data_IF_959772518905
#
_entry.id   IF_959772518905
#
_cell.length_a   1.000
_cell.length_b   1.000
_cell.length_c   1.000
_cell.angle_alpha   90.00
_cell.angle_beta   90.00
_cell.angle_gamma   90.00
#
_symmetry.space_group_name_H-M   'P 1'
#
loop_
_entity.id
_entity.type
_entity.pdbx_description
1 polymer ?
#
# COMPACT_ATOMS: atom_id res chain seq x y z
N UNK A 1 -23.26 -8.65 33.41
CA UNK A 1 -24.04 -7.71 32.83
C UNK A 1 -24.02 -7.56 31.19
N UNK A 2 -24.96 -8.53 30.33
CA UNK A 2 -24.96 -8.46 29.16
C UNK A 2 -25.56 -7.28 28.48
N UNK A 3 -25.24 -6.61 27.76
CA UNK A 3 -25.57 -5.53 27.06
C UNK A 3 -26.17 -5.61 25.82
N UNK A 4 -26.87 -6.22 25.70
CA UNK A 4 -28.23 -6.72 24.78
C UNK A 4 -28.56 -5.18 24.10
N UNK A 5 -27.46 -4.66 22.99
CA UNK A 5 -27.84 -3.56 22.22
C UNK A 5 -28.87 -4.29 21.46
N UNK A 6 -30.24 -3.02 21.94
CA UNK A 6 -31.31 -3.05 21.02
C UNK A 6 -31.06 -3.41 19.48
N UNK A 7 -31.26 -4.16 18.86
CA UNK A 7 -31.76 -4.20 17.52
C UNK A 7 -32.69 -3.60 16.89
N UNK A 8 -32.73 -3.00 15.92
CA UNK A 8 -33.28 -1.37 15.66
C UNK A 8 -34.69 -2.67 15.05
N UNK A 9 -36.01 -1.35 16.00
CA UNK A 9 -37.21 -1.68 15.68
C UNK A 9 -37.40 -1.87 14.25
N UNK A 10 -38.61 -2.87 14.23
CA UNK A 10 -38.80 -3.51 12.78
C UNK A 10 -38.98 -1.87 11.58
N UNK A 11 -37.88 -2.03 10.96
CA UNK A 11 -37.91 -0.95 9.99
C UNK A 11 -39.12 -1.40 9.05
N UNK A 12 -39.54 0.34 8.09
CA UNK A 12 -41.29 -0.06 7.57
C UNK A 12 -39.98 -0.82 6.19
N UNK A 13 -41.44 -1.22 5.46
CA UNK A 13 -40.96 -2.02 3.86
C UNK A 13 -39.70 -1.23 3.23
N UNK A 14 -40.12 -0.13 3.42
CA UNK A 14 -39.39 0.87 2.40
C UNK A 14 -38.06 0.85 3.04
N UNK A 15 -37.83 1.25 4.37
CA UNK A 15 -36.64 1.41 4.88
C UNK A 15 -35.97 0.56 5.15
N UNK A 16 -36.23 -0.96 5.32
CA UNK A 16 -35.50 -1.96 4.47
C UNK A 16 -35.06 -2.20 3.42
N UNK A 17 -35.62 -1.61 2.22
CA UNK A 17 -35.01 -1.97 1.39
C UNK A 17 -34.05 -1.02 1.13
N UNK A 18 -33.98 0.42 1.23
CA UNK A 18 -32.73 1.39 1.37
C UNK A 18 -31.93 0.90 2.03
N UNK A 19 -31.80 0.25 3.33
CA UNK A 19 -30.77 -0.23 3.99
C UNK A 19 -30.22 -1.91 3.00
N UNK A 20 -30.98 -2.40 2.32
CA UNK A 20 -30.31 -2.96 1.84
C UNK A 20 -29.03 -2.92 0.71
N UNK A 21 -30.12 -1.81 -0.07
CA UNK A 21 -29.59 -1.05 -1.11
C UNK A 21 -28.61 -0.75 -0.64
N UNK A 22 -27.90 0.35 -0.05
CA UNK A 22 -27.00 0.77 0.69
C UNK A 22 -25.85 -0.24 1.01
N UNK A 23 -26.52 -1.04 2.06
CA UNK A 23 -25.64 -2.65 2.39
C UNK A 23 -24.97 -3.08 1.19
N UNK A 24 -25.43 -3.42 -0.19
CA UNK A 24 -24.87 -3.38 -1.21
C UNK A 24 -24.08 -2.37 -1.56
N UNK A 25 -24.07 -1.50 -1.63
CA UNK A 25 -23.30 -0.39 -1.95
C UNK A 25 -22.02 -0.10 -1.47
N UNK A 26 -21.94 -0.33 -0.21
CA UNK A 26 -21.08 -0.30 0.77
C UNK A 26 -19.83 -2.10 0.46
N UNK A 27 -20.56 -2.86 0.01
CA UNK A 27 -19.98 -3.97 -0.47
C UNK A 27 -18.98 -4.05 -1.84
N UNK A 28 -20.01 -3.49 -2.61
CA UNK A 28 -19.12 -4.04 -3.81
C UNK A 28 -18.76 -2.31 -4.88
N UNK A 29 -19.53 -1.08 -3.67
CA UNK A 29 -19.58 -0.06 -4.69
C UNK A 29 -18.10 0.67 -4.33
N UNK A 30 -17.23 -0.05 -3.75
CA UNK A 30 -15.93 0.58 -3.60
C UNK A 30 -14.68 -0.01 -4.36
N UNK A 31 -13.66 0.80 -4.56
CA UNK A 31 -12.65 0.20 -5.38
C UNK A 31 -11.97 -0.65 -4.88
N UNK A 32 -11.60 -2.06 -5.01
CA UNK A 32 -10.64 -2.79 -4.32
C UNK A 32 -9.47 -2.12 -3.85
N UNK A 33 -9.12 -2.01 -2.87
CA UNK A 33 -7.67 -1.40 -2.18
C UNK A 33 -6.37 -2.36 -3.22
N UNK A 34 -5.67 -2.31 -3.72
CA UNK A 34 -4.70 -3.19 -4.14
C UNK A 34 -3.26 -2.78 -3.19
N UNK A 35 -2.53 -3.97 -2.76
CA UNK A 35 -0.91 -3.91 -2.11
C UNK A 35 -0.37 -4.70 -2.91
N UNK A 36 0.77 -4.13 -3.48
CA UNK A 36 1.87 -4.70 -3.72
C UNK A 36 2.44 -5.60 -2.45
N UNK A 37 2.20 -6.79 -2.88
CA UNK A 37 2.77 -7.74 -1.83
C UNK A 37 4.38 -7.63 -1.74
N UNK A 38 5.29 -7.64 -2.81
CA UNK A 38 6.52 -7.03 -2.79
C UNK A 38 7.15 -6.10 -1.55
N UNK A 39 6.30 -4.85 -1.76
CA UNK A 39 6.38 -4.02 -0.51
C UNK A 39 6.23 -4.60 0.65
N UNK A 40 5.74 -5.64 0.65
CA UNK A 40 4.68 -6.21 2.65
C UNK A 40 6.44 -6.73 3.28
N UNK A 41 7.33 -7.56 2.53
CA UNK A 41 8.36 -8.17 2.31
C UNK A 41 9.15 -6.91 2.96
N UNK A 42 9.29 -5.90 2.18
CA UNK A 42 10.62 -4.86 2.23
C UNK A 42 10.55 -3.49 3.35
N UNK A 43 8.66 -3.72 3.51
CA UNK A 43 8.76 -2.93 5.28
C UNK A 43 8.21 -3.47 6.48
N UNK A 44 8.49 -5.22 6.25
CA UNK A 44 7.52 -5.71 7.11
C UNK A 44 6.47 -5.85 7.78
N UNK A 45 6.15 -5.06 7.41
CA UNK A 45 3.83 -4.48 7.75
C UNK A 45 3.24 -3.92 6.48
N UNK A 46 2.23 -4.79 6.37
CA UNK A 46 1.01 -4.39 5.10
C UNK A 46 0.74 -2.91 5.45
N UNK A 47 0.37 -1.94 6.18
CA UNK A 47 0.44 -1.23 6.26
C UNK A 47 1.05 -0.03 5.40
N UNK A 48 2.14 0.11 5.82
CA UNK A 48 3.40 -0.06 5.66
C UNK A 48 3.58 0.39 3.53
N UNK A 49 3.42 -1.46 3.60
CA UNK A 49 3.19 -1.60 2.17
C UNK A 49 2.28 -1.19 1.42
N UNK A 50 0.96 -0.64 2.00
CA UNK A 50 -0.62 -0.75 1.20
C UNK A 50 -0.19 1.34 0.68
N UNK A 51 0.67 1.66 2.13
CA UNK A 51 0.52 3.31 1.75
C UNK A 51 1.78 3.45 1.17
N UNK A 52 2.64 2.62 0.64
CA UNK A 52 3.85 2.63 -0.39
C UNK A 52 3.32 2.60 -1.97
N UNK A 53 2.19 1.46 -1.82
CA UNK A 53 1.83 0.89 -2.90
C UNK A 53 0.63 2.28 -3.61
N UNK A 54 0.19 2.94 -2.24
CA UNK A 54 -1.29 3.90 -2.69
C UNK A 54 -0.05 5.14 -3.22
N UNK A 55 1.16 5.49 -2.86
CA UNK A 55 2.17 6.97 -2.63
C UNK A 55 2.50 6.67 -4.45
N UNK A 56 3.32 5.39 -4.97
CA UNK A 56 3.31 4.79 -6.20
C UNK A 56 2.59 5.13 -7.37
N UNK A 57 1.05 4.67 -7.09
CA UNK A 57 0.38 5.10 -7.81
C UNK A 57 0.12 6.36 -8.44
N UNK A 58 0.25 7.61 -7.20
CA UNK A 58 -0.01 9.19 -7.49
C UNK A 58 1.31 9.42 -7.64
N UNK A 59 2.49 9.29 -8.32
CA UNK A 59 3.73 9.74 -8.82
C UNK A 59 2.93 10.77 -9.69
N UNK A 60 3.53 11.95 -9.68
CA UNK A 60 3.64 13.08 -10.77
C UNK A 60 4.92 12.43 -11.52
N UNK A 61 4.55 12.02 -12.83
CA UNK A 61 5.98 12.90 -14.00
C UNK A 61 6.22 13.63 -13.37
N UNK A 62 8.08 12.95 -12.84
CA UNK A 62 8.89 13.98 -12.59
C UNK A 62 10.22 13.83 -13.19
N UNK A 63 10.58 14.82 -14.07
CA UNK A 63 12.17 15.09 -14.41
C UNK A 63 13.14 14.25 -13.76
N UNK A 64 13.19 14.05 -12.62
CA UNK A 64 14.37 13.36 -11.15
C UNK A 64 14.35 12.24 -11.76
N UNK A 65 15.57 12.05 -11.77
CA UNK A 65 16.32 10.40 -11.80
C UNK A 65 16.58 9.89 -10.57
N UNK A 66 16.57 10.49 -9.43
CA UNK A 66 16.95 9.81 -8.58
C UNK A 66 15.64 9.11 -7.39
N UNK A 67 14.05 10.72 -7.97
CA UNK A 67 13.49 10.25 -6.86
C UNK A 67 12.19 10.05 -7.46
N UNK A 68 11.04 9.73 -7.23
CA UNK A 68 9.79 9.54 -7.44
C UNK A 68 8.86 10.59 -6.58
N UNK A 69 8.78 11.79 -7.24
CA UNK A 69 7.54 13.08 -6.51
C UNK A 69 6.13 12.96 -6.01
N UNK A 70 5.64 12.80 -5.24
CA UNK A 70 4.54 11.89 -4.67
C UNK A 70 4.05 13.28 -3.59
N UNK A 71 2.24 14.27 -4.54
CA UNK A 71 1.48 14.80 -4.23
C UNK A 71 0.39 14.26 -3.54
N UNK A 72 0.14 14.27 -2.44
CA UNK A 72 -0.52 13.27 -1.76
C UNK A 72 -1.13 13.82 -0.65
N UNK A 73 -2.72 14.12 -0.04
CA UNK A 73 -3.51 14.09 1.01
C UNK A 73 -3.37 13.36 1.95
N UNK A 74 -3.11 13.85 3.05
CA UNK A 74 -3.50 12.51 4.07
C UNK A 74 -4.81 12.42 4.35
N UNK A 75 -5.57 13.22 3.96
CA UNK A 75 -7.19 12.90 3.77
C UNK A 75 -7.67 11.78 2.51
N UNK A 76 -7.02 12.14 1.77
CA UNK A 76 -7.68 11.32 0.22
C UNK A 76 -6.35 9.66 1.30
N UNK A 77 -5.72 10.00 1.39
CA UNK A 77 -5.36 8.08 1.73
C UNK A 77 -5.76 7.90 2.76
N UNK A 78 -6.43 8.28 3.82
CA UNK A 78 -7.76 8.13 4.72
C UNK A 78 -8.91 7.22 4.26
N UNK A 79 -9.55 8.20 2.99
CA UNK A 79 -10.62 8.04 2.14
C UNK A 79 -10.23 6.64 1.54
N UNK A 80 -9.13 6.84 0.82
CA UNK A 80 -9.00 5.72 -0.05
C UNK A 80 -8.59 4.27 0.16
N UNK A 81 -7.60 4.87 1.13
CA UNK A 81 -7.32 3.23 1.77
C UNK A 81 -7.65 2.74 3.20
N UNK A 82 -8.42 3.22 3.88
CA UNK A 82 -9.14 2.89 5.15
C UNK A 82 -7.87 3.55 6.03
N UNK A 83 -6.59 3.68 5.93
CA UNK A 83 -5.33 3.86 7.03
C UNK A 83 -5.09 5.17 7.57
N UNK A 84 -5.57 5.24 8.81
CA UNK A 84 -5.64 6.70 9.94
C UNK A 84 -4.33 7.34 9.60
N UNK A 85 -4.53 8.85 9.90
CA UNK A 85 -4.05 9.41 10.32
C UNK A 85 -2.35 9.58 10.64
N UNK A 86 -2.89 8.65 12.18
CA UNK A 86 -1.93 8.18 12.82
C UNK A 86 -1.21 6.93 12.88
N UNK A 87 -1.40 6.17 12.20
CA UNK A 87 -1.05 4.87 11.27
C UNK A 87 0.02 5.43 10.06
N UNK A 88 -0.88 6.09 9.02
CA UNK A 88 0.37 6.93 8.29
C UNK A 88 1.40 7.57 8.85
N UNK A 89 1.26 8.22 9.98
CA UNK A 89 2.73 8.68 10.52
C UNK A 89 3.51 7.75 10.97
N UNK A 90 2.81 6.57 11.08
CA UNK A 90 3.68 5.12 11.45
C UNK A 90 4.26 4.81 10.16
N UNK A 91 3.64 4.10 9.29
CA UNK A 91 3.96 3.49 8.26
C UNK A 91 5.23 4.75 7.24
N UNK A 92 5.32 6.55 7.19
CA UNK A 92 6.15 7.48 6.58
C UNK A 92 7.46 7.28 8.02
N UNK A 93 7.27 6.91 9.21
CA UNK A 93 8.23 6.94 9.68
C UNK A 93 9.36 5.33 9.63
N UNK A 94 8.34 4.16 9.24
CA UNK A 94 8.98 3.07 8.84
C UNK A 94 9.47 3.04 7.31
N UNK A 95 9.19 4.10 6.62
CA UNK A 95 9.48 4.41 5.10
C UNK A 95 10.90 5.17 4.95
N UNK A 96 11.18 6.16 6.01
CA UNK A 96 12.18 7.14 6.63
C UNK A 96 13.12 6.79 7.05
N UNK A 97 12.85 5.77 7.98
CA UNK A 97 13.91 4.41 8.98
C UNK A 97 14.24 3.39 7.90
N UNK A 98 13.96 3.27 6.52
CA UNK A 98 13.95 2.43 5.61
C UNK A 98 14.83 3.16 4.80
N UNK A 99 14.66 4.53 4.62
CA UNK A 99 15.66 5.14 3.67
C UNK A 99 14.63 5.22 2.44
N UNK A 100 13.66 4.93 2.19
CA UNK A 100 12.93 4.98 1.16
C UNK A 100 12.26 6.54 1.03
N UNK A 101 12.10 6.64 1.76
CA UNK A 101 10.71 8.31 1.85
C UNK A 101 11.56 9.02 2.29
N UNK A 102 11.74 10.41 1.77
CA UNK A 102 12.34 11.58 1.71
C UNK A 102 10.83 12.51 2.25
N UNK A 103 10.53 13.02 3.21
CA UNK A 103 9.48 14.34 3.79
C UNK A 103 10.06 15.78 3.41
N UNK A 104 9.95 16.39 2.57
CA UNK A 104 10.12 17.80 2.36
C UNK A 104 8.51 18.64 2.88
N UNK A 105 8.62 19.24 3.80
CA UNK A 105 7.85 20.78 4.05
C UNK A 105 7.93 21.78 2.96
N UNK A 106 6.96 21.36 1.94
CA UNK A 106 6.71 22.42 1.05
C UNK A 106 6.75 24.26 1.72
N UNK A 107 6.85 25.37 0.72
CA UNK A 107 6.42 26.37 1.09
C UNK A 107 4.99 26.51 0.94
N UNK A 108 4.17 26.70 1.75
CA UNK A 108 2.43 26.68 1.63
C UNK A 108 1.70 25.90 2.31
N UNK A 109 2.48 24.67 3.29
CA UNK A 109 1.77 23.52 4.49
C UNK A 109 1.59 21.98 3.64
N UNK A 110 1.74 22.32 2.05
CA UNK A 110 1.97 21.07 1.37
C UNK A 110 3.51 20.32 1.88
N UNK A 111 2.63 18.99 2.30
CA UNK A 111 3.86 17.99 2.11
C UNK A 111 3.77 17.75 0.60
N UNK A 112 5.62 17.53 0.51
CA UNK A 112 5.95 16.86 -0.83
C UNK A 112 6.72 15.72 -0.15
N UNK A 113 6.16 14.35 -0.84
CA UNK A 113 7.09 13.35 -0.84
C UNK A 113 8.12 12.88 -1.63
N UNK A 114 9.37 12.35 -1.48
CA UNK A 114 10.07 12.07 -2.17
C UNK A 114 10.44 10.70 -2.22
N UNK A 115 10.00 9.78 -2.78
CA UNK A 115 11.00 8.02 -2.35
C UNK A 115 11.84 7.96 -3.32
N UNK A 116 12.66 7.40 -2.84
CA UNK A 116 14.25 7.31 -3.42
C UNK A 116 14.41 6.19 -4.48
N UNK A 117 14.32 6.06 -5.69
CA UNK A 117 14.15 5.42 -6.78
C UNK A 117 15.58 4.15 -6.59
N UNK A 118 16.92 4.72 -6.32
CA UNK A 118 17.79 3.87 -5.96
C UNK A 118 17.65 3.05 -4.52
N UNK A 119 17.31 3.58 -3.55
CA UNK A 119 16.65 2.88 -2.20
C UNK A 119 16.01 1.69 -2.23
N UNK A 120 15.04 2.12 -3.07
CA UNK A 120 13.97 0.92 -3.28
C UNK A 120 14.49 0.13 -4.41
N UNK A 121 15.13 0.49 -5.35
CA UNK A 121 15.26 -0.46 -6.37
C UNK A 121 17.07 -1.60 -5.28
N UNK A 122 17.53 -0.78 -4.84
CA UNK A 122 18.48 -1.86 -3.45
C UNK A 122 17.59 -3.47 -2.94
N UNK A 123 16.98 -2.14 -2.37
CA UNK A 123 16.39 -3.35 -1.19
C UNK A 123 15.29 -4.12 -1.94
N UNK A 124 14.77 -4.25 -3.18
CA UNK A 124 13.97 -5.11 -4.33
C UNK A 124 14.83 -6.16 -4.38
N UNK A 125 16.37 -5.42 -5.03
CA UNK A 125 17.41 -6.44 -5.58
C UNK A 125 17.33 -7.70 -4.52
N UNK A 126 17.95 -6.92 -3.11
CA UNK A 126 18.33 -7.84 -2.11
C UNK A 126 17.19 -8.83 -1.78
N UNK A 127 15.87 -8.62 -1.79
CA UNK A 127 14.86 -9.12 -1.71
C UNK A 127 14.59 -10.13 -2.47
N UNK A 128 14.90 -9.70 -3.88
CA UNK A 128 15.19 -11.30 -5.48
C UNK A 128 16.14 -12.15 -5.30
N UNK A 129 17.12 -11.56 -4.74
CA UNK A 129 18.35 -12.26 -4.45
C UNK A 129 18.25 -14.19 -4.62
N UNK A 130 17.46 -14.70 -3.18
CA UNK A 130 17.52 -15.97 -3.16
C UNK A 130 16.31 -16.33 -4.17
N UNK A 131 15.65 -15.80 -4.74
CA UNK A 131 14.76 -16.19 -6.15
C UNK A 131 15.70 -16.68 -7.48
N UNK A 132 16.39 -15.51 -7.64
CA UNK A 132 17.83 -15.18 -8.47
C UNK A 132 18.79 -16.57 -8.04
N UNK A 133 19.16 -16.69 -6.96
CA UNK A 133 19.55 -17.99 -7.07
C UNK A 133 19.29 -19.55 -7.39
N UNK A 134 18.05 -19.38 -6.87
CA UNK A 134 17.11 -20.73 -7.06
C UNK A 134 16.74 -20.90 -8.39
N UNK A 135 16.89 -20.09 -9.06
CA UNK A 135 16.54 -20.38 -10.53
C UNK A 135 17.44 -20.11 -11.10
N UNK A 136 18.54 -20.07 -11.18
CA UNK A 136 20.55 -20.63 -11.31
C UNK A 136 20.38 -22.02 -11.33
N UNK A 137 20.44 -22.24 -10.09
CA UNK A 137 20.38 -23.49 -9.79
C UNK A 137 19.50 -24.66 -10.74
N UNK A 138 18.17 -24.13 -10.88
CA UNK A 138 17.57 -25.01 -11.51
C UNK A 138 17.56 -25.03 -13.01
N UNK A 139 18.10 -23.51 -13.90
CA UNK A 139 18.74 -23.96 -15.16
C UNK A 139 19.79 -24.62 -15.18
N UNK A 140 20.79 -24.62 -14.23
CA UNK A 140 22.28 -25.76 -14.32
C UNK A 140 21.86 -27.03 -14.10
N UNK A 141 20.67 -27.26 -13.51
CA UNK A 141 20.26 -29.13 -13.03
C UNK A 141 20.08 -29.28 -14.60
N UNK A 142 18.86 -28.53 -15.26
CA UNK A 142 18.36 -29.15 -16.52
C UNK A 142 19.16 -29.39 -17.56
N UNK A 143 20.25 -28.65 -17.53
CA UNK A 143 21.83 -28.74 -18.53
C UNK A 143 22.06 -30.17 -18.41
N UNK A 144 22.69 -30.37 -17.38
CA UNK A 144 23.30 -31.57 -16.83
C UNK A 144 22.51 -32.65 -16.90
N UNK A 145 21.05 -32.80 -16.72
CA UNK A 145 20.29 -33.78 -17.08
C UNK A 145 20.23 -34.07 -18.85
N UNK A 146 20.00 -32.81 -19.51
CA UNK A 146 19.62 -33.10 -21.30
C UNK A 146 21.11 -33.70 -21.79
N UNK A 147 22.05 -33.86 -20.58
CA UNK A 147 23.60 -34.45 -21.75
C UNK A 147 23.86 -36.11 -20.98
N UNK A 148 22.92 -36.91 -20.58
CA UNK A 148 22.77 -38.12 -20.06
C UNK A 148 21.36 -38.62 -21.01
#
# INVERSE_FOLDING_TARGET
>A
MKNTKNLPAQLSNSDSEFLKSALFLELIGQEPITINRAFVDLTGNVLSALWLTYAMERERRSESEDFFEILMSSSCCTKDTGITRAQQQTCRKTLVDLGILHEHAGQGRIITYRISKRRLLELLQQQAMPLASAMRSAATTSVAAAAH
#
